data_IF_445642102037
#
_entry.id   IF_445642102037
#
_cell.length_a   1.000
_cell.length_b   1.000
_cell.length_c   1.000
_cell.angle_alpha   90.00
_cell.angle_beta   90.00
_cell.angle_gamma   90.00
#
_symmetry.space_group_name_H-M   'P 1'
#
loop_
_entity.id
_entity.type
_entity.pdbx_description
1 polymer ?
#
# COMPACT_ATOMS: atom_id res chain seq x y z
N UNK A 1 -24.89 1.71 26.93
CA UNK A 1 -23.46 2.18 25.91
C UNK A 1 -23.58 3.41 25.18
N UNK A 2 -22.89 4.89 25.93
CA UNK A 2 -22.83 5.42 25.30
C UNK A 2 -22.81 5.87 24.01
N UNK A 3 -23.84 6.74 23.53
CA UNK A 3 -23.84 7.63 22.49
C UNK A 3 -22.94 8.22 21.71
N UNK A 4 -22.10 7.66 21.28
CA UNK A 4 -20.86 8.41 20.07
C UNK A 4 -21.26 9.31 19.47
N UNK A 5 -20.97 10.83 19.05
CA UNK A 5 -21.28 12.16 18.79
C UNK A 5 -20.36 12.33 18.06
N UNK A 6 -20.60 12.86 16.90
CA UNK A 6 -19.45 13.66 15.67
C UNK A 6 -19.15 12.13 14.38
N UNK A 7 -18.19 12.89 13.52
CA UNK A 7 -17.23 12.19 13.09
C UNK A 7 -16.74 10.61 13.40
N UNK A 8 -16.71 9.55 13.18
CA UNK A 8 -15.49 8.56 13.10
C UNK A 8 -14.06 9.21 12.54
N UNK A 9 -13.44 9.13 13.24
CA UNK A 9 -11.77 8.81 12.77
C UNK A 9 -11.04 7.99 12.69
N UNK A 10 -11.04 7.83 10.84
CA UNK A 10 -10.48 6.51 10.71
C UNK A 10 -8.78 6.34 10.42
N UNK A 11 -8.27 6.29 11.08
CA UNK A 11 -6.80 6.29 11.49
C UNK A 11 -5.91 5.09 10.99
N UNK A 12 -6.52 4.69 11.00
CA UNK A 12 -5.81 2.80 10.80
C UNK A 12 -5.43 2.86 9.21
N UNK A 13 -4.49 2.48 8.87
CA UNK A 13 -3.52 1.99 8.00
C UNK A 13 -3.86 1.70 6.38
N UNK A 14 -5.66 1.90 6.14
CA UNK A 14 -6.42 1.57 5.45
C UNK A 14 -7.36 0.12 5.91
N UNK A 15 -8.65 0.11 5.53
CA UNK A 15 -8.98 1.18 4.67
C UNK A 15 -9.24 2.83 5.27
N UNK A 16 -9.07 3.67 4.09
CA UNK A 16 -9.00 4.84 4.49
C UNK A 16 -10.56 5.98 4.80
N UNK A 17 -10.70 6.91 5.45
CA UNK A 17 -11.84 7.43 5.14
C UNK A 17 -11.95 7.14 3.61
N UNK A 18 -13.22 7.44 3.53
CA UNK A 18 -13.46 7.48 2.06
C UNK A 18 -14.18 9.01 1.75
N UNK A 19 -13.72 10.01 0.95
CA UNK A 19 -14.01 11.46 0.32
C UNK A 19 -15.93 11.26 -0.13
N UNK A 20 -16.85 12.22 0.55
CA UNK A 20 -18.54 12.84 -0.11
C UNK A 20 -18.30 12.41 -1.38
N UNK A 21 -17.36 12.88 -2.05
CA UNK A 21 -17.67 12.77 -4.29
C UNK A 21 -16.87 11.89 -3.85
N UNK A 22 -16.60 10.66 -3.35
CA UNK A 22 -16.50 9.44 -3.93
C UNK A 22 -17.62 8.22 -3.52
N UNK A 23 -18.15 8.55 -2.50
CA UNK A 23 -19.61 8.12 -2.02
C UNK A 23 -20.46 8.64 -3.16
N UNK A 24 -20.48 9.50 -3.46
CA UNK A 24 -21.61 10.34 -4.17
C UNK A 24 -21.61 9.47 -5.87
N UNK A 25 -20.52 9.81 -6.16
CA UNK A 25 -19.82 8.67 -7.59
C UNK A 25 -20.69 7.23 -7.43
N UNK A 26 -20.57 6.95 -6.21
CA UNK A 26 -20.86 5.08 -6.46
C UNK A 26 -22.78 5.05 -5.68
N UNK A 27 -23.17 6.38 -5.54
CA UNK A 27 -24.87 6.66 -5.22
C UNK A 27 -25.36 6.93 -6.33
N UNK A 28 -25.59 5.83 -7.44
CA UNK A 28 -26.18 5.78 -8.47
C UNK A 28 -26.94 5.10 -9.07
N UNK A 29 -27.66 5.16 -10.08
CA UNK A 29 -28.25 3.41 -10.86
C UNK A 29 -26.94 3.13 -11.29
N UNK A 30 -27.17 1.13 -11.73
CA UNK A 30 -26.53 0.97 -12.67
C UNK A 30 -26.71 0.98 -14.04
N UNK A 31 -25.72 0.91 -15.29
CA UNK A 31 -25.85 1.52 -16.45
C UNK A 31 -26.09 0.13 -16.72
N UNK A 32 -25.70 -0.09 -18.34
CA UNK A 32 -25.77 -1.38 -19.21
C UNK A 32 -24.22 -1.50 -19.22
N UNK A 33 -23.68 -2.44 -18.71
CA UNK A 33 -21.99 -2.53 -18.60
C UNK A 33 -21.87 -2.93 -19.89
N UNK A 34 -22.50 -3.64 -21.08
CA UNK A 34 -21.86 -3.74 -22.37
C UNK A 34 -22.47 -2.67 -23.51
N UNK A 35 -22.67 -1.43 -22.85
CA UNK A 35 -23.08 -0.37 -23.50
C UNK A 35 -22.26 0.39 -23.65
N UNK A 36 -22.02 0.98 -24.97
CA UNK A 36 -21.47 2.06 -25.55
C UNK A 36 -20.48 2.89 -24.39
N UNK A 37 -21.38 3.39 -23.53
CA UNK A 37 -21.33 4.32 -22.68
C UNK A 37 -20.09 4.05 -21.33
N UNK A 38 -20.74 2.67 -20.66
CA UNK A 38 -19.74 1.97 -20.24
C UNK A 38 -18.21 1.83 -20.67
N UNK A 39 -18.21 1.30 -21.73
CA UNK A 39 -17.32 0.84 -22.26
C UNK A 39 -16.02 2.04 -22.71
N UNK A 40 -16.66 3.36 -22.69
CA UNK A 40 -16.12 4.27 -23.30
C UNK A 40 -15.15 4.87 -21.76
N UNK A 41 -16.60 4.99 -20.66
CA UNK A 41 -16.17 5.06 -19.23
C UNK A 41 -14.95 4.17 -18.71
N UNK A 42 -14.99 2.42 -18.92
CA UNK A 42 -13.77 1.98 -18.53
C UNK A 42 -12.32 2.41 -19.37
N UNK A 43 -12.41 2.17 -20.72
CA UNK A 43 -11.58 2.70 -21.67
C UNK A 43 -10.71 3.75 -20.98
N UNK A 44 -11.70 4.61 -20.61
CA UNK A 44 -10.96 6.33 -20.04
C UNK A 44 -10.60 6.01 -18.62
N UNK A 45 -11.07 5.41 -17.29
CA UNK A 45 -10.07 4.41 -16.66
C UNK A 45 -9.47 3.72 -16.39
N UNK A 46 -8.75 2.96 -17.76
CA UNK A 46 -7.77 2.37 -17.72
C UNK A 46 -6.55 3.06 -18.05
N UNK A 47 -7.00 4.37 -18.78
CA UNK A 47 -5.74 5.43 -19.33
C UNK A 47 -5.74 5.94 -18.15
N UNK A 48 -6.89 6.15 -17.34
CA UNK A 48 -6.02 7.47 -16.08
C UNK A 48 -5.36 6.58 -14.86
N UNK A 49 -5.53 5.06 -15.08
CA UNK A 49 -4.42 4.41 -13.83
C UNK A 49 -2.83 3.77 -14.55
N UNK A 50 -2.94 4.08 -16.29
CA UNK A 50 -1.88 3.99 -16.24
C UNK A 50 -0.78 5.39 -16.21
N UNK A 51 -1.60 6.78 -16.03
CA UNK A 51 -1.05 8.06 -15.07
C UNK A 51 -0.80 7.62 -13.85
N UNK A 52 -1.57 6.82 -13.28
CA UNK A 52 -1.41 6.86 -11.61
C UNK A 52 -0.46 5.95 -11.49
N UNK A 53 -0.06 4.98 -12.14
CA UNK A 53 1.08 4.04 -12.07
C UNK A 53 2.27 4.50 -12.63
N UNK A 54 2.37 5.72 -13.58
CA UNK A 54 3.60 6.14 -14.70
C UNK A 54 4.05 5.25 -15.26
N UNK A 55 3.24 4.63 -16.24
CA UNK A 55 3.29 3.46 -16.75
C UNK A 55 2.61 3.76 -18.25
N UNK A 56 2.83 3.30 -19.55
CA UNK A 56 2.61 2.75 -20.57
C UNK A 56 2.52 1.17 -20.77
N UNK A 57 2.56 0.31 -19.41
CA UNK A 57 1.83 -0.72 -19.59
C UNK A 57 0.58 -0.67 -19.45
N UNK A 58 0.45 -2.22 -19.50
CA UNK A 58 -0.78 -2.53 -19.11
C UNK A 58 -1.65 -2.97 -18.02
N UNK A 59 -2.71 -1.76 -17.62
CA UNK A 59 -3.45 -2.35 -16.04
C UNK A 59 -4.43 -3.10 -16.07
N UNK A 60 -4.69 -3.54 -15.12
CA UNK A 60 -6.17 -4.48 -14.77
C UNK A 60 -6.50 -4.47 -13.57
N UNK A 61 -7.95 -4.80 -13.60
CA UNK A 61 -8.61 -4.14 -12.53
C UNK A 61 -9.58 -5.45 -11.82
N UNK A 62 -9.62 -6.00 -10.90
CA UNK A 62 -10.07 -6.97 -9.85
C UNK A 62 -11.16 -6.79 -9.11
N UNK A 63 -12.40 -7.65 -9.49
CA UNK A 63 -13.58 -7.60 -8.02
C UNK A 63 -12.52 -7.91 -7.00
N UNK A 64 -11.49 -7.44 -6.11
CA UNK A 64 -10.68 -7.96 -5.07
C UNK A 64 -10.40 -7.13 -4.11
N UNK A 65 -9.22 -7.56 -3.31
CA UNK A 65 -8.24 -6.87 -2.45
C UNK A 65 -7.05 -6.75 -2.79
N UNK A 66 -6.17 -6.63 -2.26
CA UNK A 66 -4.72 -6.50 -2.47
C UNK A 66 -4.32 -7.54 -2.75
N UNK A 67 -4.26 -8.74 -1.72
CA UNK A 67 -4.38 -10.34 -1.60
C UNK A 67 -4.52 -11.01 -2.74
N UNK A 68 -5.65 -10.38 -3.51
CA UNK A 68 -6.43 -11.13 -5.02
C UNK A 68 -5.20 -10.62 -5.65
N UNK A 69 -5.01 -9.60 -5.84
CA UNK A 69 -4.09 -8.80 -6.55
C UNK A 69 -2.59 -9.65 -6.41
N UNK A 70 -2.09 -9.89 -5.39
CA UNK A 70 -1.27 -10.63 -5.42
C UNK A 70 -0.46 -11.94 -6.28
N UNK A 71 -2.13 -12.64 -5.86
CA UNK A 71 -2.37 -14.00 -6.24
C UNK A 71 -2.15 -13.90 -7.73
N UNK A 72 -3.17 -13.39 -8.36
CA UNK A 72 -2.74 -12.21 -9.56
C UNK A 72 -1.60 -12.20 -10.61
N UNK A 73 -1.26 -11.44 -9.73
CA UNK A 73 0.36 -11.11 -10.48
C UNK A 73 1.23 -12.22 -10.67
N UNK A 74 0.91 -13.27 -9.78
CA UNK A 74 2.11 -14.25 -8.98
C UNK A 74 1.48 -15.47 -10.21
N UNK A 75 0.23 -15.64 -10.43
CA UNK A 75 -0.18 -16.73 -11.07
C UNK A 75 -0.12 -16.28 -12.59
N UNK A 76 0.62 -14.95 -12.86
CA UNK A 76 0.55 -15.12 -14.54
C UNK A 76 1.69 -15.11 -14.83
N UNK A 77 2.89 -14.94 -13.90
CA UNK A 77 4.27 -14.76 -14.60
C UNK A 77 4.88 -15.86 -13.92
N UNK A 78 4.35 -16.33 -13.23
CA UNK A 78 5.44 -17.65 -12.35
C UNK A 78 4.44 -18.95 -12.60
N UNK A 79 5.35 -19.82 -12.47
CA UNK A 79 5.10 -21.47 -12.75
C UNK A 79 5.42 -22.17 -11.52
N UNK A 80 4.42 -23.13 -10.76
CA UNK A 80 4.70 -24.01 -10.33
C UNK A 80 6.06 -24.55 -9.90
N UNK A 81 6.98 -24.53 -9.14
CA UNK A 81 8.46 -24.96 -8.98
C UNK A 81 9.30 -23.86 -9.25
N UNK A 82 8.88 -22.74 -9.88
CA UNK A 82 9.64 -21.42 -9.90
C UNK A 82 10.18 -21.10 -8.63
N UNK A 83 11.25 -20.14 -8.39
CA UNK A 83 12.31 -19.69 -7.40
C UNK A 83 12.13 -18.17 -7.13
N UNK A 84 11.38 -17.58 -6.21
CA UNK A 84 11.37 -15.84 -6.43
C UNK A 84 12.23 -15.65 -4.74
N UNK A 85 12.83 -14.42 -5.08
CA UNK A 85 13.32 -13.83 -3.73
C UNK A 85 12.40 -12.76 -3.24
N UNK A 86 12.25 -12.65 -1.78
CA UNK A 86 11.66 -12.18 -1.51
C UNK A 86 12.41 -11.70 -0.11
N UNK A 87 13.04 -9.92 0.00
CA UNK A 87 13.27 -8.86 0.45
C UNK A 87 12.37 -8.90 1.80
N UNK A 88 12.91 -9.38 2.98
CA UNK A 88 11.76 -9.46 4.28
C UNK A 88 11.52 -7.86 4.54
N UNK A 89 10.70 -6.59 4.16
CA UNK A 89 10.31 -5.67 4.54
C UNK A 89 9.44 -5.44 5.82
N UNK A 90 8.69 -6.61 5.95
CA UNK A 90 7.61 -6.96 6.97
C UNK A 90 6.94 -7.93 7.03
N UNK A 91 5.86 -7.87 7.86
CA UNK A 91 4.71 -8.81 7.22
C UNK A 91 4.34 -8.81 6.13
N UNK A 92 3.90 -8.05 5.29
CA UNK A 92 3.62 -7.94 3.85
C UNK A 92 4.55 -8.88 2.79
N UNK A 93 5.78 -8.32 3.38
CA UNK A 93 6.41 -9.31 2.25
C UNK A 93 6.05 -10.97 2.63
N UNK A 94 6.40 -11.56 4.08
CA UNK A 94 5.93 -12.55 4.40
C UNK A 94 4.55 -13.25 4.41
N UNK A 95 3.39 -12.17 4.13
CA UNK A 95 2.49 -12.75 3.95
C UNK A 95 2.17 -12.94 2.37
N UNK A 96 2.97 -12.23 1.46
CA UNK A 96 3.08 -12.55 0.07
C UNK A 96 3.69 -13.72 -0.35
N UNK A 97 4.97 -13.84 -0.02
CA UNK A 97 5.47 -14.66 0.37
C UNK A 97 4.69 -16.28 0.35
N UNK A 98 3.54 -16.25 1.52
CA UNK A 98 3.04 -17.38 1.74
C UNK A 98 1.88 -17.67 0.30
N UNK A 99 1.39 -16.90 -0.18
CA UNK A 99 0.57 -16.78 -0.84
C UNK A 99 1.17 -17.32 -2.25
N UNK A 100 2.96 -17.05 -2.74
CA UNK A 100 3.38 -17.53 -3.29
C UNK A 100 3.63 -19.16 -3.15
N UNK A 101 4.17 -19.58 -1.77
CA UNK A 101 4.25 -21.22 -1.97
C UNK A 101 2.86 -21.75 -2.07
N UNK A 102 1.90 -20.63 -1.94
CA UNK A 102 0.24 -22.34 -2.00
C UNK A 102 0.06 -22.38 -3.61
N UNK A 103 1.02 -20.92 -4.06
CA UNK A 103 0.65 -21.39 -5.58
C UNK A 103 1.97 -22.73 -6.01
N UNK A 104 2.45 -23.10 -4.91
CA UNK A 104 3.56 -23.73 -5.36
C UNK A 104 4.95 -23.07 -5.87
N UNK A 105 5.27 -22.18 -5.87
CA UNK A 105 5.89 -21.39 -5.76
C UNK A 105 6.99 -21.38 -5.00
N UNK A 106 8.69 -21.29 -4.76
CA UNK A 106 9.49 -21.93 -3.96
C UNK A 106 10.05 -20.21 -3.70
N UNK A 107 10.30 -20.36 -2.59
CA UNK A 107 10.79 -18.65 -2.07
C UNK A 107 11.73 -18.60 -1.09
N UNK A 108 12.63 -18.05 -1.16
CA UNK A 108 13.96 -17.30 -0.44
C UNK A 108 13.94 -16.37 -0.13
N UNK A 109 13.72 -16.22 1.54
CA UNK A 109 13.73 -14.98 2.23
C UNK A 109 15.05 -14.79 2.11
N UNK A 110 15.22 -13.38 1.97
CA UNK A 110 16.47 -12.21 2.17
C UNK A 110 15.76 -11.66 3.76
N UNK A 111 16.66 -12.07 4.28
CA UNK A 111 16.67 -11.46 5.68
C UNK A 111 16.55 -10.11 6.05
N UNK A 112 15.86 -9.66 6.60
CA UNK A 112 15.95 -7.66 7.14
C UNK A 112 15.55 -7.56 8.48
N UNK A 113 16.49 -6.86 8.68
CA UNK A 113 15.87 -5.55 10.12
C UNK A 113 14.63 -5.11 10.06
N UNK A 114 13.84 -5.26 10.59
CA UNK A 114 12.13 -4.99 9.97
C UNK A 114 11.81 -3.43 10.56
N UNK A 115 12.96 -3.12 11.65
CA UNK A 115 13.05 -1.60 11.53
C UNK A 115 13.77 -0.90 10.82
N UNK A 116 14.49 -1.47 9.41
CA UNK A 116 15.33 -0.65 8.44
C UNK A 116 14.54 -1.35 6.77
N UNK A 117 14.74 -0.58 5.72
CA UNK A 117 14.56 -0.71 4.98
C UNK A 117 15.55 -1.87 3.88
N UNK A 118 14.67 -2.24 2.95
CA UNK A 118 15.78 -3.38 2.55
C UNK A 118 17.42 -2.53 1.50
N UNK A 119 17.99 -3.33 2.13
CA UNK A 119 19.95 -2.55 1.38
C UNK A 119 19.40 -3.15 0.32
N UNK A 120 19.50 -2.49 -1.28
CA UNK A 120 19.93 -2.87 -2.57
C UNK A 120 21.26 -3.49 -2.57
N UNK A 121 22.05 -3.33 -1.67
CA UNK A 121 23.86 -4.28 -2.42
C UNK A 121 23.27 -5.78 -1.47
N UNK A 122 22.47 -6.00 -0.81
CA UNK A 122 22.29 -7.36 -0.02
C UNK A 122 21.17 -7.94 -1.72
N UNK A 123 20.56 -7.33 -1.78
CA UNK A 123 19.71 -7.92 -3.15
C UNK A 123 20.70 -8.61 -4.86
N UNK A 124 21.65 -7.14 -4.76
CA UNK A 124 22.95 -7.37 -5.82
C UNK A 124 23.33 -8.45 -5.33
N UNK A 125 23.75 -8.67 -4.66
CA UNK A 125 25.05 -9.87 -4.01
C UNK A 125 24.30 -11.55 -3.69
N UNK A 126 22.97 -11.34 -3.65
CA UNK A 126 22.67 -12.07 -3.59
C UNK A 126 21.88 -12.84 -5.17
N UNK A 127 22.12 -11.70 -6.26
CA UNK A 127 21.50 -12.30 -7.39
C UNK A 127 22.78 -12.67 -8.30
N UNK A 128 23.77 -11.98 -7.45
CA UNK A 128 24.94 -12.21 -8.72
C UNK A 128 25.65 -13.85 -8.34
N UNK A 129 25.35 -14.36 -7.17
CA UNK A 129 25.15 -16.05 -6.60
C UNK A 129 24.78 -16.69 -7.30
N UNK A 130 23.15 -16.03 -8.32
CA UNK A 130 22.20 -17.05 -8.89
C UNK A 130 22.79 -16.68 -10.21
N UNK A 131 24.08 -17.81 -10.29
CA UNK A 131 24.97 -18.22 -11.67
C UNK A 131 23.63 -18.61 -12.55
N UNK A 132 23.18 -19.52 -12.17
CA UNK A 132 21.63 -20.67 -12.91
C UNK A 132 21.01 -20.28 -13.19
N UNK A 133 20.36 -19.13 -12.89
CA UNK A 133 19.09 -17.86 -12.72
C UNK A 133 17.73 -18.63 -12.48
N UNK A 134 18.07 -19.11 -11.48
CA UNK A 134 17.24 -19.85 -11.00
C UNK A 134 15.83 -18.93 -10.11
N UNK A 135 16.05 -17.71 -9.85
CA UNK A 135 14.97 -16.66 -9.19
C UNK A 135 14.26 -16.05 -10.47
N UNK A 136 13.54 -16.62 -10.56
CA UNK A 136 12.53 -15.63 -11.89
C UNK A 136 11.99 -14.18 -11.41
N UNK A 137 11.87 -14.21 -9.92
CA UNK A 137 10.79 -12.41 -10.19
C UNK A 137 11.94 -12.06 -8.43
N UNK A 138 11.92 -10.94 -8.12
CA UNK A 138 11.93 -10.16 -6.86
C UNK A 138 10.81 -9.63 -6.66
N UNK A 139 10.35 -9.90 -5.29
CA UNK A 139 9.22 -9.53 -4.66
C UNK A 139 9.31 -8.51 -3.69
N UNK A 140 9.01 -7.29 -3.99
CA UNK A 140 9.68 -6.55 -3.10
C UNK A 140 8.29 -5.41 -2.67
N UNK A 141 7.95 -4.85 -1.55
CA UNK A 141 7.03 -4.41 -0.77
C UNK A 141 7.93 -3.27 -1.31
N UNK A 142 7.06 -1.85 -1.42
CA UNK A 142 7.51 -0.66 -1.32
C UNK A 142 7.40 -0.24 0.28
N UNK A 143 6.16 0.01 0.97
CA UNK A 143 5.84 0.47 1.89
C UNK A 143 5.01 -0.20 2.69
N UNK A 144 5.77 -1.07 3.38
CA UNK A 144 5.18 -2.10 4.60
C UNK A 144 4.65 -1.68 5.75
N UNK A 145 3.29 -1.91 5.78
CA UNK A 145 2.19 -0.98 7.00
C UNK A 145 2.66 -1.91 8.14
N UNK A 146 3.29 -2.80 8.02
CA UNK A 146 3.40 -3.33 9.74
C UNK A 146 4.48 -2.50 10.60
N UNK A 147 5.28 -1.77 9.77
CA UNK A 147 6.22 -1.10 10.94
C UNK A 147 6.79 0.50 9.67
N UNK A 148 5.81 0.53 8.88
CA UNK A 148 6.13 2.24 8.44
C UNK A 148 7.10 2.51 7.52
N UNK A 149 7.47 0.96 6.77
CA UNK A 149 8.99 1.26 6.21
C UNK A 149 9.01 1.66 4.53
N UNK A 150 9.83 2.46 4.10
CA UNK A 150 9.74 2.42 2.98
C UNK A 150 11.11 2.31 2.33
N UNK A 151 11.24 1.36 0.83
CA UNK A 151 12.06 0.93 0.40
C UNK A 151 12.40 1.42 -0.89
N UNK A 152 13.76 1.62 -0.95
CA UNK A 152 14.37 2.45 -2.36
C UNK A 152 14.30 1.03 -3.72
N UNK A 153 12.96 1.35 -4.21
CA UNK A 153 12.37 1.20 -5.39
C UNK A 153 13.81 0.34 -6.67
N UNK A 154 14.09 2.31 -6.77
CA UNK A 154 15.03 2.67 -7.90
C UNK A 154 16.69 1.82 -7.63
N UNK A 155 16.78 1.78 -6.32
CA UNK A 155 17.85 1.56 -5.89
C UNK A 155 18.26 -0.63 -5.93
N UNK A 156 17.09 -0.64 -5.64
CA UNK A 156 17.36 -2.35 -5.97
C UNK A 156 16.90 -2.87 -7.44
N UNK A 157 16.36 -1.92 -8.28
CA UNK A 157 16.32 -1.75 -9.67
C UNK A 157 17.61 -1.88 -9.94
N UNK A 158 18.62 -0.90 -9.53
CA UNK A 158 19.89 -0.41 -10.11
C UNK A 158 20.77 -1.56 -9.57
N UNK A 159 20.85 -2.20 -8.52
CA UNK A 159 21.14 -3.47 -8.22
C UNK A 159 20.90 -4.59 -8.66
N UNK A 160 19.58 -4.99 -9.30
CA UNK A 160 19.53 -6.23 -10.30
C UNK A 160 20.19 -5.88 -11.88
N UNK A 161 20.06 -4.88 -11.95
CA UNK A 161 20.88 -4.58 -13.67
C UNK A 161 22.27 -4.40 -13.08
N UNK A 162 22.87 -3.93 -12.58
CA UNK A 162 24.20 -4.30 -11.52
C UNK A 162 24.47 -5.70 -11.56
N UNK A 163 24.06 -6.48 -11.29
CA UNK A 163 23.97 -7.99 -11.12
C UNK A 163 24.05 -8.90 -12.17
N UNK A 164 23.16 -7.91 -13.53
CA UNK A 164 23.42 -8.46 -15.06
C UNK A 164 21.76 -9.49 -14.77
N UNK A 165 20.95 -9.41 -13.85
CA UNK A 165 20.13 -10.77 -13.69
C UNK A 165 18.72 -10.35 -14.25
N UNK A 166 18.47 -11.65 -14.68
CA UNK A 166 17.05 -11.50 -15.24
C UNK A 166 15.95 -11.45 -15.20
N UNK A 167 15.88 -11.51 -13.74
CA UNK A 167 14.49 -11.87 -13.10
C UNK A 167 13.57 -10.15 -12.87
N UNK A 168 12.36 -11.00 -13.02
CA UNK A 168 11.63 -10.15 -12.63
C UNK A 168 11.38 -8.89 -11.53
N UNK A 169 11.52 -7.42 -11.08
CA UNK A 169 10.78 -6.95 -10.40
C UNK A 169 9.31 -6.80 -10.08
N UNK A 170 8.94 -7.30 -9.13
CA UNK A 170 7.24 -7.71 -8.61
C UNK A 170 7.59 -6.27 -7.96
N UNK A 171 6.47 -5.24 -7.78
CA UNK A 171 6.39 -4.49 -6.42
C UNK A 171 5.22 -4.37 -6.36
N UNK A 172 4.60 -4.57 -4.82
CA UNK A 172 3.42 -4.48 -3.99
C UNK A 172 3.47 -3.06 -3.69
N UNK A 173 2.65 -1.75 -3.98
CA UNK A 173 2.76 -0.84 -4.01
C UNK A 173 1.14 -0.22 -3.42
N UNK A 174 0.20 -0.78 -2.52
CA UNK A 174 -0.64 -1.19 -2.06
C UNK A 174 -1.02 -0.32 -0.52
N UNK A 175 0.19 0.16 -0.31
CA UNK A 175 -0.03 1.32 0.99
C UNK A 175 1.01 2.58 0.36
N UNK A 176 2.16 2.47 -0.58
CA UNK A 176 2.59 3.43 -1.11
C UNK A 176 1.90 4.79 -2.45
N UNK A 177 1.02 3.69 -3.45
CA UNK A 177 0.35 4.09 -4.31
C UNK A 177 -0.41 5.41 -4.07
N UNK A 178 0.17 6.65 -4.67
CA UNK A 178 -1.01 7.71 -4.49
C UNK A 178 -0.54 8.80 -3.12
N UNK A 179 0.68 8.01 -2.12
CA UNK A 179 0.78 8.70 -1.19
C UNK A 179 2.57 9.20 -1.20
N UNK A 180 3.32 8.18 -1.87
CA UNK A 180 4.56 8.16 -2.05
C UNK A 180 4.92 8.38 -3.99
N UNK A 181 5.65 9.19 -4.07
CA UNK A 181 6.01 8.98 -5.66
C UNK A 181 6.29 7.65 -5.79
N UNK A 182 5.68 7.28 -7.01
CA UNK A 182 6.22 5.90 -7.33
C UNK A 182 6.26 6.10 -9.04
N UNK A 183 7.37 5.30 -9.31
CA UNK A 183 7.37 5.48 -11.43
C UNK A 183 7.07 4.41 -12.08
N UNK A 184 6.56 3.03 -12.19
CA UNK A 184 6.98 1.99 -12.89
C UNK A 184 8.03 1.93 -13.60
N UNK A 185 7.65 2.41 -14.89
CA UNK A 185 8.24 2.36 -16.14
C UNK A 185 10.07 2.87 -16.06
N UNK A 186 10.24 4.32 -15.11
CA UNK A 186 11.48 5.05 -14.85
C UNK A 186 12.18 3.93 -14.16
N UNK A 187 11.79 3.42 -13.16
CA UNK A 187 12.12 2.65 -12.22
C UNK A 187 12.44 0.74 -12.86
N UNK A 188 11.89 0.91 -13.66
CA UNK A 188 12.23 -0.30 -14.24
C UNK A 188 11.15 -1.63 -13.84
N UNK A 189 10.19 -1.43 -12.88
CA UNK A 189 9.59 -2.53 -12.23
C UNK A 189 8.44 -3.17 -13.83
N UNK A 190 8.43 -4.90 -13.42
CA UNK A 190 7.78 -5.36 -14.38
C UNK A 190 6.64 -5.75 -14.30
N UNK A 191 6.37 -5.91 -12.89
CA UNK A 191 4.75 -5.81 -12.12
C UNK A 191 4.23 -5.25 -11.04
N UNK A 192 3.31 -4.44 -10.91
CA UNK A 192 2.86 -3.77 -9.89
C UNK A 192 1.92 -3.88 -8.96
N UNK A 193 1.51 -4.13 -8.26
CA UNK A 193 0.45 -4.39 -7.40
C UNK A 193 -0.43 -3.30 -6.27
N UNK A 194 -1.43 -3.05 -6.40
CA UNK A 194 -1.96 -2.15 -5.67
C UNK A 194 -3.57 -2.18 -5.15
N UNK A 195 -4.31 -1.57 -4.22
CA UNK A 195 -5.47 -1.91 -4.12
C UNK A 195 -5.94 -0.43 -3.81
N UNK A 196 -7.51 -0.10 -4.34
CA UNK A 196 -8.10 1.24 -4.07
C UNK A 196 -8.79 1.66 -2.74
N UNK A 197 -8.42 0.90 -1.61
CA UNK A 197 -8.91 1.16 -0.23
C UNK A 197 -7.81 1.67 0.93
N UNK A 198 -6.65 2.63 -0.07
CA UNK A 198 -5.68 3.23 0.58
C UNK A 198 -5.76 4.76 -0.29
N UNK A 199 -4.48 5.11 -0.57
CA UNK A 199 -4.22 6.34 -1.63
C UNK A 199 -4.93 6.60 -2.55
N UNK A 200 -5.95 5.59 -2.98
CA UNK A 200 -6.72 6.22 -4.05
C UNK A 200 -8.49 6.32 -3.32
N UNK A 201 -8.39 6.47 -2.01
CA UNK A 201 -10.09 6.76 -0.83
C UNK A 201 -11.12 6.34 -1.77
N UNK A 202 -10.14 4.58 -1.85
CA UNK A 202 -11.93 3.62 -2.26
C UNK A 202 -12.24 3.17 -1.11
N UNK A 203 -13.74 2.78 -1.23
CA UNK A 203 -13.82 1.72 -0.20
C UNK A 203 -13.40 0.21 -0.59
N UNK A 204 -12.82 -1.05 0.12
CA UNK A 204 -12.37 -2.33 -0.30
C UNK A 204 -13.64 -2.76 -1.23
N UNK A 205 -12.77 -3.29 -2.27
CA UNK A 205 -13.35 -4.14 -3.35
C UNK A 205 -12.39 -4.49 -4.79
N UNK A 206 -11.80 -3.12 -4.95
CA UNK A 206 -10.68 -3.30 -6.52
C UNK A 206 -9.45 -3.42 -5.92
N UNK A 207 -8.87 -4.52 -6.69
CA UNK A 207 -7.67 -4.89 -6.93
C UNK A 207 -6.99 -4.40 -8.10
N UNK A 208 -5.92 -3.99 -7.90
CA UNK A 208 -5.44 -3.18 -9.69
C UNK A 208 -3.83 -3.55 -9.48
N UNK A 209 -3.18 -3.91 -10.78
CA UNK A 209 -2.58 -4.53 -11.41
C UNK A 209 -1.96 -3.80 -12.56
N UNK A 210 -0.36 -3.78 -12.61
CA UNK A 210 -0.06 -3.11 -14.41
C UNK A 210 1.04 -3.79 -14.33
N UNK A 211 1.17 -4.59 -15.75
CA UNK A 211 2.30 -5.42 -16.21
C UNK A 211 2.84 -4.38 -17.53
N UNK A 212 4.38 -4.45 -17.80
CA UNK A 212 5.14 -4.10 -18.37
C UNK A 212 5.01 -5.19 -19.61
N UNK A 213 5.44 -5.09 -20.84
CA UNK A 213 5.47 -5.74 -22.12
C UNK A 213 6.32 -7.25 -21.57
N UNK A 214 7.72 -7.28 -20.70
CA UNK A 214 8.42 -7.82 -20.42
C UNK A 214 7.58 -9.25 -19.89
N UNK A 215 6.82 -8.99 -19.06
CA UNK A 215 5.67 -9.53 -17.84
C UNK A 215 4.62 -10.10 -18.74
N UNK A 216 3.85 -9.22 -19.66
CA UNK A 216 2.94 -9.57 -20.94
C UNK A 216 3.60 -10.89 -21.55
N UNK A 217 4.71 -10.85 -21.70
CA UNK A 217 5.60 -12.07 -23.02
C UNK A 217 5.61 -13.44 -21.99
N UNK A 218 6.12 -13.31 -20.67
CA UNK A 218 5.77 -14.39 -20.09
C UNK A 218 4.73 -14.93 -19.87
N UNK A 219 3.81 -13.69 -19.81
CA UNK A 219 2.38 -14.57 -19.11
C UNK A 219 1.63 -15.35 -20.14
N UNK A 220 1.95 -14.68 -21.93
CA UNK A 220 1.69 -15.24 -22.64
C UNK A 220 2.64 -16.91 -22.64
N UNK A 221 3.65 -16.97 -22.52
CA UNK A 221 4.32 -18.36 -22.66
C UNK A 221 4.25 -19.29 -21.32
N UNK A 222 3.81 -18.55 -20.19
CA UNK A 222 3.11 -19.37 -18.71
C UNK A 222 1.35 -20.37 -18.83
N UNK A 223 1.99 -21.70 -19.20
CA UNK A 223 0.47 -22.50 -19.58
C UNK A 223 0.74 -23.48 -18.39
N UNK A 224 1.82 -23.35 -17.36
CA UNK A 224 1.81 -23.98 -16.56
C UNK A 224 1.14 -24.35 -14.94
N UNK A 225 1.07 -22.69 -14.99
CA UNK A 225 -0.10 -21.98 -13.97
C UNK A 225 -1.69 -22.22 -14.15
N UNK A 226 -2.25 -23.21 -13.27
CA UNK A 226 -3.90 -22.71 -13.64
C UNK A 226 -4.46 -21.55 -13.21
N UNK A 227 -5.14 -21.04 -13.95
CA UNK A 227 -5.15 -19.95 -13.69
C UNK A 227 -6.86 -19.80 -14.77
N UNK A 228 -8.27 -18.86 -14.19
CA UNK A 228 -8.69 -18.40 -15.26
C UNK A 228 -9.30 -17.07 -14.69
N UNK A 229 -9.86 -16.96 -13.11
CA UNK A 229 -10.50 -15.75 -13.08
C UNK A 229 -9.21 -14.53 -13.28
N UNK A 230 -7.67 -14.94 -13.28
CA UNK A 230 -6.84 -14.13 -13.17
C UNK A 230 -6.00 -13.85 -14.65
N UNK A 231 -6.36 -14.86 -15.60
CA UNK A 231 -5.67 -14.86 -16.95
C UNK A 231 -5.56 -13.55 -17.63
N UNK A 232 -4.49 -12.40 -17.43
CA UNK A 232 -4.34 -11.68 -18.37
C UNK A 232 -4.12 -11.57 -19.86
N UNK A 233 -3.94 -12.60 -20.37
CA UNK A 233 -4.56 -13.08 -21.96
C UNK A 233 -5.69 -13.29 -22.03
N UNK A 234 -6.67 -13.99 -21.43
CA UNK A 234 -8.38 -13.64 -21.26
C UNK A 234 -8.86 -12.07 -21.02
N UNK A 235 -8.29 -11.57 -20.33
CA UNK A 235 -8.23 -9.91 -19.95
C UNK A 235 -8.34 -9.08 -21.05
N UNK A 236 -7.06 -9.51 -22.05
CA UNK A 236 -6.81 -9.13 -22.86
C UNK A 236 -7.30 -9.37 -24.06
N UNK A 237 -8.41 -9.83 -24.64
CA UNK A 237 -8.93 -10.50 -25.59
C UNK A 237 -9.72 -9.12 -26.50
N UNK A 238 -9.53 -8.62 -27.34
CA UNK A 238 -9.83 -7.18 -27.69
C UNK A 238 -11.79 -7.49 -28.31
N UNK A 239 -11.73 -9.12 -28.76
CA UNK A 239 -12.96 -9.16 -29.10
C UNK A 239 -14.53 -9.43 -28.14
N UNK A 240 -14.02 -9.31 -26.78
CA UNK A 240 -15.08 -9.55 -25.17
C UNK A 240 -14.56 -8.77 -24.39
N UNK A 241 -15.01 -7.24 -24.44
CA UNK A 241 -14.86 -6.31 -23.94
C UNK A 241 -16.05 -7.22 -22.44
N UNK A 242 -16.40 -8.39 -21.82
CA UNK A 242 -16.93 -8.35 -21.00
C UNK A 242 -15.65 -9.16 -20.33
N UNK A 243 -14.12 -9.62 -20.88
CA UNK A 243 -13.22 -10.10 -20.32
C UNK A 243 -12.43 -9.45 -19.89
N UNK A 244 -12.54 -8.03 -20.14
CA UNK A 244 -11.57 -7.00 -19.25
C UNK A 244 -11.74 -7.47 -17.97
N UNK A 245 -13.36 -7.43 -17.15
CA UNK A 245 -13.49 -7.50 -15.57
C UNK A 245 -13.82 -9.33 -15.25
N UNK A 246 -13.48 -10.15 -16.27
CA UNK A 246 -13.43 -11.78 -15.83
C UNK A 246 -15.54 -11.72 -15.52
N UNK A 247 -15.92 -11.11 -16.29
CA UNK A 247 -17.13 -11.29 -15.54
C UNK A 247 -17.95 -9.72 -15.82
N UNK A 248 -19.74 -9.59 -15.13
CA UNK A 248 -20.21 -8.47 -14.70
C UNK A 248 -19.35 -7.23 -13.79
N UNK A 249 -19.15 -6.22 -14.92
CA UNK A 249 -17.73 -5.23 -14.05
C UNK A 249 -19.08 -4.40 -13.12
N UNK A 250 -17.63 -4.42 -11.82
CA UNK A 250 -18.40 -3.91 -10.46
C UNK A 250 -18.40 -2.48 -10.72
N UNK A 251 -19.44 -2.18 -11.93
CA UNK A 251 -19.87 -0.76 -11.40
C UNK A 251 -19.86 0.08 -11.05
N UNK A 252 -20.31 0.62 -9.29
CA UNK A 252 -20.45 0.96 -8.36
C UNK A 252 -18.94 1.78 -8.09
N UNK A 253 -18.09 0.91 -8.15
CA UNK A 253 -16.79 0.56 -7.43
C UNK A 253 -15.91 1.29 -8.59
N UNK A 254 -16.23 1.22 -9.84
CA UNK A 254 -15.34 1.77 -10.86
C UNK A 254 -15.33 3.72 -10.39
N UNK A 255 -17.36 3.61 -10.47
CA UNK A 255 -17.11 5.10 -10.68
C UNK A 255 -16.37 5.42 -9.39
N UNK A 256 -16.74 5.47 -8.35
CA UNK A 256 -15.93 5.14 -6.97
C UNK A 256 -14.32 5.68 -7.74
N UNK A 257 -14.02 5.18 -8.06
CA UNK A 257 -12.39 4.78 -8.07
C UNK A 257 -11.85 5.88 -9.44
N UNK A 258 -12.93 6.30 -10.47
CA UNK A 258 -13.05 7.57 -11.02
C UNK A 258 -12.78 8.47 -10.23
N UNK A 259 -13.91 8.87 -9.89
CA UNK A 259 -13.52 9.87 -8.94
C UNK A 259 -12.51 10.35 -7.98
N UNK A 260 -11.96 9.46 -7.17
CA UNK A 260 -11.18 9.56 -6.58
C UNK A 260 -9.65 9.82 -7.22
N UNK A 261 -9.61 9.45 -8.83
CA UNK A 261 -8.42 9.42 -9.22
C UNK A 261 -8.21 10.92 -9.96
N UNK A 262 -9.68 11.44 -10.24
CA UNK A 262 -10.03 12.58 -10.75
C UNK A 262 -9.25 13.99 -9.37
N UNK A 263 -10.02 13.79 -8.56
CA UNK A 263 -9.68 14.08 -6.70
C UNK A 263 -8.10 14.46 -7.32
N UNK A 264 -7.36 13.16 -7.25
CA UNK A 264 -5.75 13.42 -7.23
C UNK A 264 -5.46 14.33 -8.51
N UNK A 265 -6.23 14.20 -9.57
CA UNK A 265 -5.50 14.78 -10.64
C UNK A 265 -5.73 16.50 -10.46
N UNK A 266 -7.15 16.86 -10.11
CA UNK A 266 -7.25 17.99 -9.74
C UNK A 266 -6.41 18.68 -9.11
N UNK A 267 -5.48 18.09 -7.47
CA UNK A 267 -4.78 18.46 -6.92
C UNK A 267 -3.18 18.43 -7.58
N UNK A 268 -3.31 17.36 -8.57
CA UNK A 268 -1.49 17.45 -9.28
C UNK A 268 -1.00 16.58 -8.51
N UNK A 269 -0.69 15.40 -8.81
CA UNK A 269 0.17 14.12 -8.12
C UNK A 269 1.65 14.50 -7.06
N UNK A 270 2.19 15.98 -7.82
CA UNK A 270 3.62 16.02 -7.16
C UNK A 270 2.93 16.48 -5.52
N UNK A 271 2.16 17.46 -5.51
CA UNK A 271 1.06 18.11 -4.64
C UNK A 271 0.10 17.26 -3.57
N UNK A 272 -0.52 16.16 -3.80
CA UNK A 272 -0.68 15.05 -3.72
C UNK A 272 0.87 14.37 -3.06
N UNK A 273 1.45 13.84 -3.38
CA UNK A 273 3.01 13.65 -2.48
C UNK A 273 3.53 14.28 -1.43
N UNK A 274 3.56 15.82 -1.87
CA UNK A 274 4.36 16.53 -0.93
C UNK A 274 3.08 17.12 0.18
N UNK A 275 1.91 16.70 0.50
CA UNK A 275 0.69 16.74 0.74
C UNK A 275 1.04 15.50 2.23
N UNK A 276 0.93 14.73 1.58
CA UNK A 276 1.02 13.40 2.81
C UNK A 276 2.78 13.37 3.22
N UNK A 277 3.54 13.88 2.72
CA UNK A 277 4.63 13.82 3.35
C UNK A 277 4.96 15.24 4.25
N UNK A 278 4.25 16.12 4.25
CA UNK A 278 4.38 17.18 4.76
C UNK A 278 3.37 16.54 6.14
N UNK A 279 2.01 15.81 5.64
CA UNK A 279 1.20 15.46 7.26
C UNK A 279 2.20 14.12 7.82
N UNK A 280 2.66 13.37 7.55
CA UNK A 280 3.42 12.21 7.85
C UNK A 280 4.71 12.76 8.93
N UNK A 281 5.35 13.95 8.23
CA UNK A 281 5.91 14.34 9.05
C UNK A 281 6.12 15.33 10.69
N UNK A 282 4.48 16.16 10.35
CA UNK A 282 3.63 16.30 11.72
C UNK A 282 3.70 15.20 13.06
N UNK A 283 3.23 14.00 12.00
CA UNK A 283 3.39 12.89 12.81
C UNK A 283 4.24 12.29 13.40
N UNK A 284 5.13 12.40 12.58
CA UNK A 284 6.68 11.77 13.02
C UNK A 284 6.99 12.77 14.23
N UNK A 285 7.13 14.02 13.69
CA UNK A 285 7.67 15.15 15.23
C UNK A 285 6.29 15.30 16.51
N UNK A 286 5.24 14.84 16.62
CA UNK A 286 4.00 14.69 17.32
C UNK A 286 4.94 13.30 18.28
N UNK A 287 4.81 12.20 17.49
CA UNK A 287 5.81 11.49 18.39
C UNK A 287 7.21 11.20 18.74
N UNK A 288 8.16 11.82 18.00
CA UNK A 288 9.25 11.36 18.69
C UNK A 288 9.22 13.05 20.01
N UNK A 289 8.41 13.99 20.06
CA UNK A 289 8.21 14.68 21.19
C UNK A 289 7.51 13.69 22.47
N UNK A 290 6.71 13.23 22.20
CA UNK A 290 5.76 12.26 23.43
C UNK A 290 6.64 11.27 23.49
N UNK A 291 7.95 10.42 23.00
CA UNK A 291 8.93 9.39 23.10
C UNK A 291 10.21 9.93 23.79
N UNK A 292 10.28 11.36 23.86
CA UNK A 292 11.03 11.99 24.95
C UNK A 292 10.89 11.15 26.72
N UNK A 293 10.20 10.92 26.81
CA UNK A 293 9.68 10.24 27.85
C UNK A 293 10.12 8.40 27.65
N UNK A 294 10.25 7.94 27.03
CA UNK A 294 10.85 6.75 26.66
C UNK A 294 9.80 5.16 26.57
N UNK A 295 8.84 5.79 26.74
CA UNK A 295 7.63 4.84 26.41
C UNK A 295 7.24 4.24 25.20
N UNK A 296 7.33 5.77 24.26
CA UNK A 296 7.20 5.50 22.66
C UNK A 296 8.33 6.03 21.94
N UNK A 297 8.56 5.10 20.64
CA UNK A 297 9.31 5.34 19.82
C UNK A 297 8.55 4.97 18.31
N UNK A 298 9.39 5.58 17.14
CA UNK A 298 8.74 4.98 15.87
C UNK A 298 9.66 4.12 15.47
N UNK A 299 8.94 2.98 14.94
CA UNK A 299 9.52 1.76 14.40
C UNK A 299 10.70 1.98 13.41
N UNK A 300 10.42 2.40 12.31
CA UNK A 300 11.39 2.79 11.37
C UNK A 300 13.03 4.04 11.62
N UNK A 301 13.76 3.23 12.21
CA UNK A 301 14.75 3.76 12.96
C UNK A 301 15.68 5.15 11.90
N UNK A 302 15.88 4.85 10.94
CA UNK A 302 15.99 6.03 9.98
C UNK A 302 14.96 6.90 9.59
N UNK A 303 14.81 8.29 9.94
CA UNK A 303 13.71 9.04 8.65
C UNK A 303 13.39 9.41 7.73
N UNK A 304 14.89 9.09 6.70
CA UNK A 304 14.82 9.12 5.25
C UNK A 304 13.97 7.76 4.64
N UNK A 305 14.05 6.77 5.93
CA UNK A 305 12.82 5.74 5.32
C UNK A 305 11.67 5.31 5.85
N UNK A 306 10.98 6.49 6.54
CA UNK A 306 9.78 6.94 6.96
C UNK A 306 8.52 6.67 6.13
N UNK A 307 7.59 5.69 5.82
CA UNK A 307 6.59 5.81 5.53
C UNK A 307 5.51 7.15 5.74
N UNK A 308 5.45 7.55 4.19
CA UNK A 308 4.41 9.40 3.82
C UNK A 308 2.64 8.51 4.44
N UNK A 309 2.80 7.17 4.42
CA UNK A 309 1.23 6.69 4.58
C UNK A 309 0.88 6.32 6.14
N UNK A 310 1.41 5.91 6.76
CA UNK A 310 1.54 5.16 8.10
C UNK A 310 2.57 5.47 8.99
N UNK A 311 2.38 5.31 10.06
CA UNK A 311 3.17 5.37 11.30
C UNK A 311 3.31 4.75 12.23
N UNK A 312 4.10 3.31 12.25
CA UNK A 312 4.39 2.22 13.16
C UNK A 312 5.01 2.59 14.62
N UNK A 313 4.22 2.72 15.63
CA UNK A 313 4.69 2.75 17.00
C UNK A 313 4.99 1.97 18.04
N UNK A 314 5.96 1.55 18.71
CA UNK A 314 6.38 0.65 19.64
C UNK A 314 6.20 1.63 20.65
N UNK A 315 5.47 0.57 21.97
CA UNK A 315 5.18 0.78 22.87
C UNK A 315 6.28 0.26 24.14
N UNK A 316 6.70 0.72 25.09
CA UNK A 316 7.03 -0.03 26.27
C UNK A 316 6.36 -1.60 26.62
N UNK A 317 6.94 -2.56 27.07
CA UNK A 317 6.64 -3.79 27.98
C UNK A 317 5.40 -3.65 28.56
N UNK A 318 5.52 -2.00 29.76
CA UNK A 318 4.80 -2.04 30.34
C UNK A 318 3.41 -1.52 30.55
N UNK A 319 2.87 -1.20 29.30
CA UNK A 319 1.52 -0.69 28.51
C UNK A 319 1.11 -1.79 26.88
N UNK A 320 -0.12 -1.95 27.29
CA UNK A 320 -1.10 -2.67 26.75
C UNK A 320 -1.51 -1.65 25.39
N UNK A 321 -1.29 -1.74 23.98
CA UNK A 321 -1.32 -1.03 22.95
C UNK A 321 -2.48 -1.38 22.23
N UNK A 322 -3.63 -2.61 22.94
CA UNK A 322 -4.89 -2.89 22.98
C UNK A 322 -5.64 -2.10 23.83
N UNK A 323 -5.57 -1.91 25.28
CA UNK A 323 -5.84 -1.33 26.02
C UNK A 323 -6.03 0.57 25.49
N UNK A 324 -5.01 0.72 25.56
CA UNK A 324 -4.58 2.07 24.74
C UNK A 324 -5.52 2.36 23.29
N UNK A 325 -5.22 1.57 22.20
CA UNK A 325 -6.42 2.22 21.31
C UNK A 325 -8.07 1.80 22.02
N UNK A 326 -8.42 1.07 22.64
CA UNK A 326 -9.60 1.02 23.39
C UNK A 326 -10.11 2.28 23.98
N UNK A 327 -9.20 2.86 24.61
CA UNK A 327 -9.73 4.22 25.14
C UNK A 327 -9.53 5.33 23.94
N UNK A 328 -8.82 5.22 22.64
CA UNK A 328 -8.99 6.13 21.33
C UNK A 328 -10.13 5.67 20.94
N UNK A 329 -10.82 4.25 20.67
CA UNK A 329 -11.89 4.38 20.29
C UNK A 329 -13.25 4.59 21.02
N UNK A 330 -13.23 4.22 22.12
CA UNK A 330 -14.33 4.75 23.60
C UNK A 330 -14.46 5.93 23.92
N UNK A 331 -13.32 6.47 23.92
CA UNK A 331 -13.75 7.92 24.07
C UNK A 331 -13.21 8.84 22.92
N UNK A 332 -12.73 8.89 22.19
CA UNK A 332 -12.19 9.63 20.91
C UNK A 332 -13.64 9.60 19.81
N UNK A 333 -13.78 8.33 19.74
CA UNK A 333 -14.29 7.72 18.41
C UNK A 333 -13.36 7.44 17.16
N UNK A 334 -11.96 7.04 17.73
CA UNK A 334 -11.01 7.34 16.52
C UNK A 334 -9.93 5.48 16.69
N UNK A 335 -10.80 5.16 15.53
CA UNK A 335 -9.65 4.40 14.88
C UNK A 335 -8.08 4.30 14.60
N UNK A 336 -7.41 3.38 16.00
CA UNK A 336 -5.85 3.40 15.07
C UNK A 336 -5.58 1.64 14.80
N UNK A 337 -4.67 1.75 13.66
CA UNK A 337 -4.17 0.03 13.43
C UNK A 337 -3.73 -0.79 14.27
N UNK A 338 -3.85 -1.76 15.04
CA UNK A 338 -3.22 -2.66 15.65
C UNK A 338 -1.52 -2.92 15.07
N UNK A 339 -0.79 -3.68 15.96
CA UNK A 339 0.43 -4.04 16.05
C UNK A 339 0.36 -4.85 14.78
N UNK A 340 1.43 -5.17 14.15
CA UNK A 340 1.51 -6.60 12.94
C UNK A 340 2.95 -6.68 13.25
N UNK A 341 2.81 -8.25 12.78
CA UNK A 341 4.34 -8.95 12.63
C UNK A 341 5.41 -9.12 13.57
N UNK A 342 6.06 -9.01 13.77
CA UNK A 342 7.35 -8.73 15.17
C UNK A 342 7.18 -8.18 16.34
N UNK A 343 6.84 -7.11 15.91
CA UNK A 343 5.95 -5.59 16.86
C UNK A 343 4.31 -5.86 16.98
N UNK A 344 3.27 -7.36 16.91
CA UNK A 344 2.20 -7.25 16.91
C UNK A 344 1.83 -6.89 18.35
N UNK A 345 2.76 -7.19 19.54
CA UNK A 345 2.15 -7.17 20.73
C UNK A 345 2.43 -6.20 21.77
N UNK A 346 2.93 -5.46 20.90
CA UNK A 346 3.64 -4.19 21.98
C UNK A 346 4.19 -2.86 20.85
N UNK A 347 2.88 -2.42 19.84
CA UNK A 347 2.75 -1.69 18.75
C UNK A 347 1.51 -1.11 18.70
N UNK A 348 1.29 -0.24 17.45
CA UNK A 348 0.12 0.48 17.28
C UNK A 348 0.78 0.93 16.17
N UNK A 349 -0.22 1.49 14.97
CA UNK A 349 0.03 2.66 14.04
C UNK A 349 -1.17 3.95 13.83
N UNK A 350 -0.45 4.77 13.20
CA UNK A 350 -1.19 5.71 12.47
C UNK A 350 -1.24 5.90 10.95
N UNK A 351 -2.40 5.65 10.68
CA UNK A 351 -2.37 6.05 8.88
C UNK A 351 -3.06 7.19 9.26
N UNK A 352 -1.86 7.53 8.01
CA UNK A 352 -2.30 9.45 7.47
C UNK A 352 -2.45 9.24 5.89
N UNK A 353 -3.04 8.57 5.40
CA UNK A 353 -3.00 8.94 3.99
C UNK A 353 -4.65 8.99 3.29
N UNK A 354 -4.88 9.32 2.09
CA UNK A 354 -6.22 9.63 1.32
C UNK A 354 -6.16 11.09 1.68
N UNK A 355 -7.90 11.24 1.85
CA UNK A 355 -8.17 12.54 1.88
C UNK A 355 -8.00 13.05 3.47
N UNK A 356 -6.68 13.54 3.75
CA UNK A 356 -6.46 14.51 5.03
C UNK A 356 -5.82 15.79 5.00
N UNK A 357 -6.29 16.62 5.81
CA UNK A 357 -5.91 17.82 6.12
C UNK A 357 -5.09 18.20 7.20
N UNK A 358 -4.63 19.34 7.84
CA UNK A 358 -3.82 19.59 8.81
C UNK A 358 -4.96 19.74 9.93
N UNK A 359 -6.10 20.08 10.41
CA UNK A 359 -7.22 20.24 11.12
C UNK A 359 -7.88 18.54 11.40
N UNK A 360 -7.92 17.25 10.81
CA UNK A 360 -7.71 16.22 10.74
C UNK A 360 -6.75 15.24 11.82
N UNK A 361 -5.51 15.99 11.37
CA UNK A 361 -4.33 15.02 12.00
C UNK A 361 -4.07 16.10 12.99
N UNK A 362 -4.51 17.46 13.69
CA UNK A 362 -4.20 18.24 14.96
C UNK A 362 -5.42 17.48 15.86
N UNK A 363 -6.46 17.16 15.13
CA UNK A 363 -7.66 16.36 16.05
C UNK A 363 -7.28 15.15 16.25
N UNK A 364 -6.62 14.52 15.31
CA UNK A 364 -5.80 13.22 15.86
C UNK A 364 -5.08 12.87 16.85
N UNK A 365 -3.58 13.64 16.89
CA UNK A 365 -2.93 14.11 17.48
C UNK A 365 -3.39 14.51 18.74
N UNK A 366 -4.25 15.13 19.35
CA UNK A 366 -4.67 15.71 20.05
C UNK A 366 -5.53 14.50 21.29
N UNK A 367 -6.49 13.95 20.47
CA UNK A 367 -7.22 12.10 20.65
C UNK A 367 -6.09 11.20 21.38
N UNK A 368 -5.05 11.32 20.59
CA UNK A 368 -3.94 10.61 20.87
C UNK A 368 -3.20 11.08 22.50
N UNK A 369 -2.52 12.07 22.44
CA UNK A 369 -2.04 12.65 23.24
C UNK A 369 -2.85 12.81 24.53
N UNK A 370 -4.40 12.81 24.76
CA UNK A 370 -5.22 12.96 25.99
C UNK A 370 -5.40 11.55 26.04
N UNK A 371 -5.37 10.38 25.34
CA UNK A 371 -5.67 8.93 25.52
C UNK A 371 -4.38 8.64 26.09
N UNK A 372 -3.13 8.78 25.82
CA UNK A 372 -1.83 8.43 26.49
C UNK A 372 -2.01 8.93 28.24
N UNK A 373 -2.52 10.16 28.64
CA UNK A 373 -2.77 10.65 29.52
C UNK A 373 -3.56 10.33 30.49
N UNK A 374 -4.76 9.33 29.81
CA UNK A 374 -5.70 9.32 30.41
C UNK A 374 -5.57 7.38 31.36
N UNK A 375 -4.52 7.04 30.10
CA UNK A 375 -4.11 5.73 30.21
C UNK A 375 -3.03 5.61 31.66
N UNK A 376 -2.08 6.79 31.82
CA UNK A 376 -1.22 6.95 32.06
C UNK A 376 0.32 6.37 31.58
N UNK A 377 0.39 6.25 30.32
CA UNK A 377 1.32 6.49 29.29
C UNK A 377 2.29 7.31 29.85
N UNK A 378 3.78 7.13 30.17
CA UNK A 378 4.89 8.26 30.34
C UNK A 378 4.86 8.94 28.85
N UNK A 379 4.90 9.66 28.77
CA UNK A 379 4.92 11.13 27.55
C UNK A 379 5.22 12.33 27.81
N UNK A 380 6.69 12.93 27.02
CA UNK A 380 6.31 14.66 26.98
C UNK A 380 5.34 15.27 26.54
N UNK A 381 4.53 16.28 27.12
CA UNK A 381 3.09 16.72 26.71
C UNK A 381 3.61 17.74 25.37
N UNK A 382 2.84 17.79 24.69
CA UNK A 382 2.87 19.03 23.56
C UNK A 382 3.30 18.83 21.84
N UNK A 383 3.08 17.20 21.94
CA UNK A 383 2.95 16.63 20.75
C UNK A 383 2.21 17.28 19.53
N UNK A 384 1.10 17.60 19.74
CA UNK A 384 0.14 18.46 18.81
C UNK A 384 0.84 19.95 18.05
N UNK A 385 1.74 20.88 19.70
CA UNK A 385 2.84 21.53 19.28
C UNK A 385 3.92 21.44 18.61
N UNK A 386 4.70 20.66 18.72
CA UNK A 386 5.53 20.21 17.56
C UNK A 386 5.39 19.78 16.20
N UNK A 387 3.59 19.31 15.81
CA UNK A 387 3.02 19.08 14.59
C UNK A 387 2.83 20.20 13.90
N UNK A 388 2.69 21.48 14.70
CA UNK A 388 1.95 22.74 14.32
C UNK A 388 3.24 23.41 13.69
N UNK A 389 4.43 23.05 14.80
CA UNK A 389 5.71 24.14 14.43
C UNK A 389 6.28 23.23 12.82
N UNK A 390 5.99 21.69 12.80
CA UNK A 390 6.56 21.18 11.15
C UNK A 390 5.37 22.38 10.18
N UNK A 391 3.97 22.32 10.30
CA UNK A 391 2.56 22.45 9.76
C UNK A 391 3.95 23.82 8.58
N UNK A 392 3.86 24.74 9.78
CA UNK A 392 3.75 26.22 9.61
C UNK A 392 5.20 26.93 9.43
N UNK A 393 6.09 25.75 8.85
CA UNK A 393 7.48 25.91 8.83
C UNK A 393 7.47 26.08 6.78
#
# INVERSE_FOLDING_TARGET
>A
MSVQRGWNFLQTPGPTNIPNRVLNAMHRPAIEFLGPDFMTFSNELFEALKAVFKTEGQPFIYAANGHGTWEAALANVLAPGDMVLVPETGRFALSWKYMAEMLKIECEVLPNDHRQAVNPVDVAERLKKDTSHELKAVLLVHTDTSNGITSDISGVRAAMDEAGHPALLMVDTIASLMTTDYRMDEWGVDVTVSAGQKGLMQPPGLGLCAANQKALEICDNNKEMPRSYWDWRDRLDPEIFYKAYCGTAPEHLLFGLAAGIEMLVEEGFDSVFARHARLSRAVHAAIEKWGEAGALEICAVNPDERSNSVTAILIDEAHDPLEFRGICRDKFNMGLGNGMGKFQDYSFRIGHMGDLNEAMVFGVLGAIEASLKLIGIPHVPGGVNAAIDVLTA
#
